data_IF_447351668433
#
_entry.id   IF_447351668433
#
_cell.length_a   1.000
_cell.length_b   1.000
_cell.length_c   1.000
_cell.angle_alpha   90.00
_cell.angle_beta   90.00
_cell.angle_gamma   90.00
#
_symmetry.space_group_name_H-M   'P 1'
#
loop_
_entity.id
_entity.type
_entity.pdbx_description
1 polymer ?
#
# COMPACT_ATOMS: atom_id res chain seq x y z
N UNK A 1 -1.24 8.82 21.73
CA UNK A 1 -0.30 7.81 21.58
C UNK A 1 0.95 8.21 20.63
N UNK A 2 1.75 9.16 21.19
CA UNK A 2 2.94 9.84 20.30
C UNK A 2 3.66 8.48 19.60
N UNK A 3 4.28 8.42 18.51
CA UNK A 3 4.33 7.40 17.20
C UNK A 3 5.96 7.57 16.66
N UNK A 4 6.39 7.05 17.74
CA UNK A 4 8.28 7.23 17.67
C UNK A 4 8.92 6.53 16.81
N UNK A 5 8.77 7.01 15.30
CA UNK A 5 9.03 6.21 14.29
C UNK A 5 10.67 5.75 13.33
N UNK A 6 11.08 6.93 13.78
CA UNK A 6 12.49 6.69 13.50
C UNK A 6 13.76 7.51 14.45
N UNK A 7 14.73 6.39 14.63
CA UNK A 7 15.84 7.11 15.60
C UNK A 7 16.70 8.04 14.10
N UNK A 8 17.08 9.18 14.25
CA UNK A 8 17.41 10.34 13.02
C UNK A 8 18.66 9.58 12.31
N UNK A 9 19.31 8.61 11.99
CA UNK A 9 19.96 7.93 11.23
C UNK A 9 19.59 7.89 10.00
N UNK A 10 17.85 7.36 9.66
CA UNK A 10 17.90 6.55 8.39
C UNK A 10 17.37 7.98 7.42
N UNK A 11 17.18 9.30 7.69
CA UNK A 11 16.78 10.47 7.24
C UNK A 11 18.00 11.68 7.32
N UNK A 12 18.99 11.86 6.55
CA UNK A 12 19.35 13.06 6.71
C UNK A 12 19.26 14.11 5.25
N UNK A 13 18.21 14.72 5.47
CA UNK A 13 17.91 15.96 4.94
C UNK A 13 19.20 16.84 5.09
N UNK A 14 19.52 18.16 3.83
CA UNK A 14 20.72 18.69 3.83
C UNK A 14 20.46 19.83 5.29
N UNK A 15 22.26 19.85 5.65
CA UNK A 15 22.06 20.86 6.93
C UNK A 15 21.89 21.68 6.06
N UNK A 16 20.84 23.01 6.51
CA UNK A 16 21.26 24.65 6.86
C UNK A 16 20.26 24.67 8.76
N UNK A 17 21.30 25.00 9.63
CA UNK A 17 20.21 25.51 10.90
C UNK A 17 19.66 26.20 11.48
N UNK A 18 19.14 25.02 12.66
CA UNK A 18 18.29 25.65 13.90
C UNK A 18 17.60 24.05 14.62
N UNK A 19 18.94 24.01 15.78
CA UNK A 19 18.70 22.92 16.69
C UNK A 19 17.33 23.11 17.63
N UNK A 20 16.04 22.72 17.41
CA UNK A 20 15.06 22.70 18.34
C UNK A 20 13.51 22.19 18.10
N UNK A 21 13.49 22.01 16.91
CA UNK A 21 12.52 21.22 16.69
C UNK A 21 12.05 19.55 16.23
N UNK A 22 13.09 18.90 15.82
CA UNK A 22 13.25 17.57 15.30
C UNK A 22 12.13 16.76 15.40
N UNK A 23 11.83 16.51 16.71
CA UNK A 23 10.40 15.81 16.95
C UNK A 23 9.28 15.86 16.19
N UNK A 24 8.92 17.04 15.84
CA UNK A 24 7.72 17.33 15.59
C UNK A 24 7.07 16.95 13.69
N UNK A 25 8.82 17.29 13.20
CA UNK A 25 8.77 17.44 11.57
C UNK A 25 8.70 16.20 11.08
N UNK A 26 9.22 15.39 12.19
CA UNK A 26 9.12 13.76 11.91
C UNK A 26 8.03 13.10 11.59
N UNK A 27 6.66 13.45 12.71
CA UNK A 27 5.77 13.04 12.50
C UNK A 27 4.74 13.86 11.60
N UNK A 28 5.21 14.57 10.95
CA UNK A 28 4.48 15.58 10.02
C UNK A 28 4.84 14.67 8.67
N UNK A 29 6.14 14.37 8.62
CA UNK A 29 6.24 13.30 7.13
C UNK A 29 5.78 12.03 7.07
N UNK A 30 4.75 11.82 8.04
CA UNK A 30 4.64 10.51 7.88
C UNK A 30 2.81 10.58 7.49
N UNK A 31 2.35 12.06 7.73
CA UNK A 31 0.62 11.94 7.73
C UNK A 31 0.29 12.24 6.15
N UNK A 32 -0.53 11.94 5.49
CA UNK A 32 -1.37 12.37 4.49
C UNK A 32 -1.10 13.91 4.02
N UNK A 33 -0.50 13.70 2.93
CA UNK A 33 -0.88 14.91 1.98
C UNK A 33 -1.51 14.81 0.70
N UNK A 34 -2.51 15.43 0.32
CA UNK A 34 -3.07 15.64 -1.11
C UNK A 34 -2.50 16.12 -2.34
N UNK A 35 -1.36 16.32 -2.44
CA UNK A 35 -0.44 17.48 -3.47
C UNK A 35 0.52 16.53 -3.70
N UNK A 36 1.26 16.33 -4.91
CA UNK A 36 2.25 15.54 -5.62
C UNK A 36 3.57 15.67 -4.65
N UNK A 37 4.04 14.76 -4.28
CA UNK A 37 5.38 15.27 -3.67
C UNK A 37 6.40 16.05 -4.16
N UNK A 38 7.38 16.80 -4.16
CA UNK A 38 8.81 17.43 -4.38
C UNK A 38 9.67 16.70 -4.44
N UNK A 39 10.35 15.74 -4.02
CA UNK A 39 11.86 14.84 -3.30
C UNK A 39 10.46 13.43 -2.69
N UNK A 40 11.71 12.28 -3.19
CA UNK A 40 11.25 11.20 -2.57
C UNK A 40 11.16 11.40 -0.23
N UNK A 41 10.49 10.28 -0.58
CA UNK A 41 10.76 10.54 0.81
C UNK A 41 12.13 9.61 1.39
N UNK A 42 12.86 8.79 0.75
CA UNK A 42 13.97 8.50 1.14
C UNK A 42 14.90 8.86 0.05
N UNK A 43 16.31 8.60 0.96
CA UNK A 43 17.17 8.87 -0.15
C UNK A 43 17.57 8.12 -1.53
N UNK A 44 17.12 8.43 -2.29
CA UNK A 44 17.16 7.70 -3.37
C UNK A 44 18.59 7.66 -4.89
N UNK A 45 18.87 6.77 -5.56
CA UNK A 45 19.94 7.22 -6.72
C UNK A 45 19.55 7.82 -7.54
N UNK A 46 19.78 9.28 -8.00
CA UNK A 46 18.93 10.36 -8.87
C UNK A 46 18.05 9.78 -9.93
N UNK A 47 18.71 8.51 -10.74
CA UNK A 47 17.84 8.10 -11.67
C UNK A 47 16.48 7.19 -11.05
N UNK A 48 16.35 7.33 -10.05
CA UNK A 48 14.86 6.56 -9.11
C UNK A 48 14.18 7.97 -8.88
N UNK A 49 14.65 8.79 -9.02
CA UNK A 49 13.41 10.23 -8.08
C UNK A 49 12.31 10.54 -9.37
N UNK A 50 12.36 10.19 -10.56
CA UNK A 50 11.37 10.74 -10.74
C UNK A 50 10.31 9.87 -11.16
N UNK A 51 10.82 8.36 -10.79
CA UNK A 51 10.26 7.25 -11.01
C UNK A 51 9.13 6.85 -9.70
N UNK A 52 9.89 7.42 -8.29
CA UNK A 52 9.31 7.78 -7.02
C UNK A 52 8.30 8.92 -7.06
N UNK A 53 8.44 9.75 -7.54
CA UNK A 53 7.97 11.34 -7.52
C UNK A 53 6.22 10.23 -8.73
N UNK A 54 6.68 9.95 -9.39
CA UNK A 54 5.90 9.29 -10.62
C UNK A 54 4.40 7.89 -9.60
N UNK A 55 5.31 7.33 -9.18
CA UNK A 55 4.43 6.24 -8.30
C UNK A 55 3.96 7.15 -7.14
N UNK A 56 4.24 8.08 -7.21
CA UNK A 56 3.63 9.20 -5.41
C UNK A 56 1.98 9.46 -6.49
N UNK A 57 2.10 10.33 -7.91
CA UNK A 57 1.33 11.00 -8.31
C UNK A 57 0.52 9.92 -9.05
N UNK A 58 0.68 8.74 -8.60
CA UNK A 58 -0.05 7.44 -9.19
C UNK A 58 -0.87 7.13 -8.51
N UNK A 59 -0.32 7.21 -6.54
CA UNK A 59 -0.86 6.62 -5.75
C UNK A 59 -2.01 7.29 -5.49
N UNK A 60 -1.88 8.95 -5.25
CA UNK A 60 -2.98 10.20 -5.22
C UNK A 60 -4.52 10.13 -5.92
N UNK A 61 -3.87 9.69 -7.38
CA UNK A 61 -5.02 9.50 -8.35
C UNK A 61 -5.67 8.45 -8.29
N UNK A 62 -5.11 7.22 -7.74
CA UNK A 62 -5.74 6.13 -7.34
C UNK A 62 -6.76 6.06 -6.08
N UNK A 63 -6.27 6.67 -5.10
CA UNK A 63 -6.72 7.46 -3.70
C UNK A 63 -8.39 8.59 -3.95
N UNK A 64 -8.24 9.12 -5.71
CA UNK A 64 -8.98 10.06 -5.57
C UNK A 64 -8.25 11.18 -5.20
N UNK A 65 -7.38 11.84 -4.64
CA UNK A 65 -6.71 12.46 -4.58
C UNK A 65 -6.18 14.25 -5.33
N UNK A 66 -6.20 13.63 -6.48
CA UNK A 66 -5.72 14.05 -7.60
C UNK A 66 -7.16 14.23 -8.64
N UNK A 67 -7.31 15.42 -10.03
CA UNK A 67 -7.71 15.59 -10.58
C UNK A 67 -7.71 14.28 -11.27
N UNK A 68 -8.78 13.67 -12.03
CA UNK A 68 -9.21 12.88 -13.18
C UNK A 68 -8.01 13.06 -14.39
N UNK A 69 -7.14 11.86 -14.47
CA UNK A 69 -6.93 12.06 -16.31
C UNK A 69 -7.46 11.16 -16.51
N UNK A 70 -8.04 11.28 -18.04
CA UNK A 70 -8.60 10.27 -18.73
C UNK A 70 -7.59 8.89 -19.16
N UNK A 71 -6.42 9.73 -18.97
CA UNK A 71 -5.13 8.78 -20.14
C UNK A 71 -4.41 7.68 -18.64
N UNK A 72 -4.66 8.43 -17.40
CA UNK A 72 -4.32 7.04 -16.81
C UNK A 72 -5.04 7.10 -15.88
N UNK A 73 -5.94 6.11 -15.78
CA UNK A 73 -7.23 5.17 -15.13
C UNK A 73 -6.58 4.54 -13.73
N UNK A 74 -7.47 4.52 -13.08
CA UNK A 74 -7.16 4.22 -11.95
C UNK A 74 -6.22 2.17 -12.08
N UNK A 75 -6.88 1.54 -12.79
CA UNK A 75 -5.78 0.25 -13.13
C UNK A 75 -4.21 0.74 -13.57
N UNK A 76 -4.25 1.55 -15.04
CA UNK A 76 -2.88 2.07 -14.83
C UNK A 76 -1.81 2.50 -13.54
N UNK A 77 -2.56 3.36 -13.06
CA UNK A 77 -1.84 3.40 -11.87
C UNK A 77 -1.65 2.65 -11.23
N UNK A 78 -2.19 1.62 -10.67
CA UNK A 78 -1.60 0.43 -9.90
C UNK A 78 -0.56 -0.30 -10.91
N UNK A 79 -0.28 -0.56 -12.11
CA UNK A 79 0.25 -1.54 -12.72
C UNK A 79 1.22 -0.10 -13.19
N UNK A 80 1.63 0.83 -12.75
CA UNK A 80 2.80 1.54 -13.32
C UNK A 80 3.75 1.21 -11.92
N UNK A 81 3.17 1.48 -10.58
CA UNK A 81 3.35 1.62 -9.51
C UNK A 81 4.24 -0.37 -9.40
N UNK A 82 3.37 -1.22 -9.64
CA UNK A 82 3.69 -2.27 -9.28
C UNK A 82 4.83 -2.70 -10.29
N UNK A 83 5.10 -2.11 -11.53
CA UNK A 83 5.80 -2.01 -12.60
C UNK A 83 7.36 -1.75 -12.12
N UNK A 84 7.37 -0.49 -11.47
CA UNK A 84 8.31 0.28 -10.85
C UNK A 84 8.91 -0.62 -9.21
N UNK A 85 8.26 -1.20 -8.81
CA UNK A 85 8.55 -1.60 -7.85
C UNK A 85 9.04 -3.26 -8.10
N UNK A 86 8.43 -4.12 -9.35
CA UNK A 86 8.65 -4.92 -9.79
C UNK A 86 10.32 -5.09 -10.27
N UNK A 87 10.89 -3.77 -11.38
CA UNK A 87 11.86 -3.43 -11.78
C UNK A 87 13.07 -3.23 -11.07
N UNK A 88 12.57 -1.94 -9.54
CA UNK A 88 14.10 -1.57 -8.82
C UNK A 88 13.08 -2.04 -7.45
N UNK A 89 14.40 -2.38 -6.80
CA UNK A 89 14.08 -3.25 -5.69
C UNK A 89 13.74 -2.11 -4.36
N UNK A 90 14.44 -1.19 -4.60
CA UNK A 90 15.08 -0.21 -3.60
C UNK A 90 13.58 1.21 -3.78
N UNK A 91 12.86 0.47 -4.63
CA UNK A 91 11.66 1.84 -4.91
C UNK A 91 10.28 0.92 -4.03
N UNK A 92 10.48 -0.57 -3.71
CA UNK A 92 9.50 -0.91 -2.86
C UNK A 92 8.89 -0.31 -1.39
N UNK A 93 10.62 0.16 -0.82
CA UNK A 93 10.25 0.65 0.34
C UNK A 93 9.67 1.97 0.33
N UNK A 94 9.96 2.92 -0.66
CA UNK A 94 9.87 3.78 -0.97
C UNK A 94 8.39 4.18 -1.11
N UNK A 95 7.50 2.79 -2.04
CA UNK A 95 6.15 3.21 -1.92
C UNK A 95 5.98 2.41 -0.86
N UNK A 96 6.25 1.96 0.13
CA UNK A 96 5.77 1.70 1.23
C UNK A 96 5.25 2.40 2.18
N UNK A 97 6.53 3.39 1.99
CA UNK A 97 6.62 4.54 2.99
C UNK A 97 5.87 5.53 2.50
N UNK A 98 5.50 5.96 0.89
CA UNK A 98 4.15 6.57 0.64
C UNK A 98 2.80 6.07 0.59
N UNK A 99 2.94 4.78 0.65
CA UNK A 99 1.42 4.06 1.22
C UNK A 99 1.05 4.46 2.69
N UNK A 100 1.88 4.40 3.64
CA UNK A 100 1.64 4.31 4.89
C UNK A 100 1.63 5.90 5.36
N UNK A 101 2.38 6.55 4.79
CA UNK A 101 2.06 8.11 4.86
C UNK A 101 0.57 8.62 4.04
N UNK A 102 -0.36 7.62 3.21
CA UNK A 102 -1.43 8.17 3.04
C UNK A 102 -2.14 7.11 3.75
N UNK A 103 -2.46 6.43 4.30
CA UNK A 103 -3.09 5.69 5.38
C UNK A 103 -2.97 5.88 6.92
N UNK A 104 -1.90 7.42 6.60
CA UNK A 104 -2.07 7.85 8.28
C UNK A 104 -2.30 9.20 8.54
N UNK A 105 -3.40 9.46 9.04
CA UNK A 105 -4.17 10.57 9.32
C UNK A 105 -4.98 11.42 8.12
N UNK A 106 -5.18 10.47 7.48
CA UNK A 106 -5.65 10.52 5.91
C UNK A 106 -6.87 11.88 6.17
N UNK A 107 -6.98 12.58 5.69
CA UNK A 107 -8.04 14.55 6.22
C UNK A 107 -8.38 14.75 4.39
N UNK A 108 -8.05 13.59 3.77
CA UNK A 108 -8.64 14.30 2.41
C UNK A 108 -10.32 14.08 2.25
N UNK A 109 -10.65 15.44 1.12
CA UNK A 109 -11.85 15.51 0.95
C UNK A 109 -12.95 14.22 0.49
N UNK A 110 -11.77 13.35 -0.31
CA UNK A 110 -12.50 12.29 -1.24
C UNK A 110 -12.52 11.60 0.32
N UNK A 111 -13.84 10.63 0.34
CA UNK A 111 -13.92 9.94 1.57
C UNK A 111 -13.61 8.23 1.44
N UNK A 112 -13.56 7.90 0.22
CA UNK A 112 -12.83 6.62 0.03
C UNK A 112 -11.27 6.57 -0.31
N UNK A 113 -10.53 7.65 -0.28
CA UNK A 113 -9.30 7.94 -0.64
C UNK A 113 -8.02 6.98 0.61
N UNK A 114 -8.43 7.05 2.09
CA UNK A 114 -7.73 6.43 3.07
C UNK A 114 -8.65 4.32 2.71
N UNK A 115 -9.41 4.59 2.46
CA UNK A 115 -9.48 2.75 2.00
C UNK A 115 -8.97 2.39 0.78
N UNK A 116 -9.07 3.20 -0.41
CA UNK A 116 -7.90 3.04 -1.51
C UNK A 116 -6.86 3.07 -1.06
N UNK A 117 -5.92 3.98 -0.17
CA UNK A 117 -4.61 3.59 0.07
C UNK A 117 -4.29 2.04 0.56
N UNK A 118 -5.77 1.88 1.88
CA UNK A 118 -5.40 0.32 2.41
C UNK A 118 -5.50 -0.67 1.22
N UNK A 119 -6.21 -0.33 0.34
CA UNK A 119 -6.49 -1.40 -0.64
C UNK A 119 -5.01 -1.48 -1.85
N UNK A 120 -4.71 -0.78 -1.73
CA UNK A 120 -3.25 -0.42 -2.76
C UNK A 120 -2.18 -1.07 -1.96
N UNK A 121 -1.82 -0.59 -0.75
CA UNK A 121 -1.09 -1.36 0.05
C UNK A 121 -1.56 -2.84 0.22
N UNK A 122 -2.40 -3.09 -0.11
CA UNK A 122 -2.51 -4.65 0.08
C UNK A 122 -2.25 -5.39 -0.94
N UNK A 123 -2.28 -4.60 -2.36
CA UNK A 123 -2.43 -5.39 -3.52
C UNK A 123 -0.30 -5.59 -3.19
N UNK A 124 0.33 -4.52 -2.82
CA UNK A 124 1.90 -4.24 -2.64
C UNK A 124 2.16 -5.40 -1.56
N UNK A 125 1.56 -6.03 -0.74
CA UNK A 125 2.00 -6.92 0.61
C UNK A 125 2.44 -8.15 -0.09
N UNK A 126 0.80 -8.20 -1.03
CA UNK A 126 1.16 -9.57 -1.71
C UNK A 126 2.11 -9.95 -3.08
N UNK A 127 2.57 -8.96 -3.15
CA UNK A 127 3.40 -8.79 -4.59
C UNK A 127 4.99 -8.48 -4.12
N UNK A 128 5.05 -8.05 -3.09
CA UNK A 128 6.78 -7.68 -3.01
C UNK A 128 6.93 -7.36 -1.06
N UNK A 129 7.79 -8.12 -0.59
CA UNK A 129 8.37 -8.02 0.06
C UNK A 129 9.13 -6.52 0.80
N UNK A 130 9.31 -5.85 1.69
CA UNK A 130 9.90 -4.75 2.42
C UNK A 130 11.48 -4.62 2.60
N UNK A 131 12.62 -4.25 2.65
CA UNK A 131 13.75 -4.57 3.35
C UNK A 131 13.84 -5.22 4.79
N UNK A 132 14.34 -5.48 5.65
CA UNK A 132 14.72 -5.56 6.70
C UNK A 132 14.56 -4.34 8.13
N UNK A 133 14.94 -3.58 7.16
CA UNK A 133 15.01 -2.08 8.07
C UNK A 133 13.69 -1.85 7.82
N UNK A 134 12.88 -1.66 7.09
CA UNK A 134 11.52 -1.46 6.77
C UNK A 134 10.61 -2.06 7.79
N UNK A 135 10.39 -3.32 7.37
CA UNK A 135 9.63 -4.46 7.90
C UNK A 135 9.39 -4.03 9.41
N UNK A 136 9.99 -3.95 10.25
CA UNK A 136 9.61 -4.03 11.75
C UNK A 136 8.41 -2.78 12.11
N UNK A 137 8.77 -1.53 11.32
CA UNK A 137 7.75 -0.54 11.55
C UNK A 137 6.69 -0.71 10.72
N UNK A 138 6.68 -1.12 9.21
CA UNK A 138 5.43 -1.80 8.71
C UNK A 138 4.50 -2.52 9.40
N UNK A 139 5.41 -3.53 9.81
CA UNK A 139 4.51 -4.59 10.91
C UNK A 139 3.61 -4.23 12.29
N UNK A 140 4.39 -2.76 12.62
CA UNK A 140 3.75 -2.41 13.83
C UNK A 140 2.28 -1.43 13.42
N UNK A 141 2.79 -0.60 12.08
CA UNK A 141 1.76 -0.06 11.72
C UNK A 141 0.26 -1.01 11.13
N UNK A 142 0.95 -1.86 10.50
CA UNK A 142 -0.31 -2.83 10.15
C UNK A 142 -1.21 -3.61 11.18
N UNK A 143 -0.09 -3.73 12.24
CA UNK A 143 -0.69 -4.37 13.53
C UNK A 143 -1.64 -3.21 14.41
N UNK A 144 -1.19 -2.39 14.23
CA UNK A 144 -2.08 -0.88 15.21
C UNK A 144 -3.65 -0.98 14.34
N UNK A 145 -3.21 -0.70 13.61
CA UNK A 145 -4.32 -0.50 12.49
C UNK A 145 -5.33 -1.95 12.11
N UNK A 146 -4.86 -2.68 12.45
CA UNK A 146 -5.76 -4.35 12.24
C UNK A 146 -6.34 -4.40 13.66
N UNK A 147 -6.01 -4.25 14.80
CA UNK A 147 -6.11 -4.16 16.24
C UNK A 147 -7.53 -3.30 16.48
N UNK A 148 -7.72 -2.12 16.02
CA UNK A 148 -8.35 -0.83 16.04
C UNK A 148 -9.86 -1.08 15.42
N UNK A 149 -10.04 -1.64 15.73
CA UNK A 149 -11.73 -2.35 15.08
C UNK A 149 -12.81 -0.97 14.85
N UNK A 150 -12.15 0.15 15.59
CA UNK A 150 -13.51 1.10 15.44
C UNK A 150 -12.80 2.05 13.65
N UNK A 151 -11.68 1.49 13.14
CA UNK A 151 -11.25 2.09 12.07
C UNK A 151 -11.62 0.99 10.59
N UNK A 152 -12.41 1.73 9.80
CA UNK A 152 -13.02 1.55 8.77
C UNK A 152 -12.18 0.15 8.02
N UNK A 153 -10.68 0.37 7.78
CA UNK A 153 -9.80 -0.43 7.84
C UNK A 153 -9.09 -1.14 8.07
N UNK A 154 -9.59 -1.63 9.46
CA UNK A 154 -8.85 -2.20 10.30
C UNK A 154 -9.24 -4.33 9.32
N UNK A 155 -10.32 -4.19 8.87
CA UNK A 155 -10.21 -5.85 8.08
C UNK A 155 -9.10 -5.89 6.64
N UNK A 156 -9.29 -4.60 6.14
CA UNK A 156 -7.97 -4.51 4.86
C UNK A 156 -6.49 -4.37 5.75
N UNK A 157 -5.90 -3.89 6.68
CA UNK A 157 -5.16 -3.86 7.39
C UNK A 157 -4.58 -5.45 7.77
N UNK A 158 -5.70 -6.00 8.22
CA UNK A 158 -5.30 -7.71 8.41
C UNK A 158 -5.07 -8.64 7.49
N UNK A 159 -5.83 -8.24 6.50
CA UNK A 159 -5.26 -8.61 4.87
C UNK A 159 -3.86 -7.88 4.64
N UNK A 160 -3.65 -6.90 4.76
CA UNK A 160 -2.17 -6.39 4.48
C UNK A 160 -1.02 -7.16 5.16
N UNK A 161 -1.57 -7.20 6.49
CA UNK A 161 -0.26 -8.25 7.16
C UNK A 161 -0.52 -9.53 6.80
N UNK A 162 -1.36 -10.00 7.04
CA UNK A 162 -1.36 -11.33 6.54
C UNK A 162 -0.41 -11.96 5.12
N UNK A 163 -0.79 -11.03 4.34
CA UNK A 163 -0.24 -11.03 2.67
C UNK A 163 1.74 -10.75 2.89
N UNK A 164 1.85 -9.72 3.43
CA UNK A 164 3.39 -9.15 4.15
C UNK A 164 3.76 -10.64 4.24
N UNK A 165 3.05 -11.25 5.69
CA UNK A 165 3.84 -12.67 6.39
C UNK A 165 3.70 -13.72 5.51
N UNK A 166 2.69 -13.47 4.40
CA UNK A 166 3.23 -14.55 3.47
C UNK A 166 4.35 -14.49 1.97
N UNK A 167 4.17 -13.44 2.29
CA UNK A 167 5.13 -12.84 0.99
C UNK A 167 7.05 -12.88 1.35
N UNK A 168 7.11 -12.70 2.97
CA UNK A 168 8.13 -13.03 3.24
C UNK A 168 8.55 -14.48 3.46
N UNK A 169 7.84 -15.35 3.59
CA UNK A 169 7.67 -16.87 4.33
C UNK A 169 8.00 -17.69 2.59
N UNK A 170 7.03 -17.22 2.02
CA UNK A 170 7.03 -18.10 0.31
C UNK A 170 7.48 -17.38 -0.73
N UNK A 171 8.15 -15.93 -0.77
CA UNK A 171 8.12 -15.01 -2.02
C UNK A 171 6.43 -14.82 -2.52
N UNK A 172 6.74 -13.42 -2.83
CA UNK A 172 5.18 -12.77 -3.49
C UNK A 172 4.60 -13.67 -4.91
N UNK A 173 3.51 -12.87 -5.00
CA UNK A 173 2.79 -13.28 -6.29
C UNK A 173 3.34 -13.18 -7.69
N UNK A 174 3.82 -14.55 -8.26
CA UNK A 174 4.36 -14.05 -9.58
C UNK A 174 3.52 -14.03 -10.69
N UNK A 175 2.21 -14.01 -10.54
CA UNK A 175 1.39 -12.98 -11.90
C UNK A 175 1.05 -12.03 -11.32
N UNK A 176 1.08 -11.11 -11.75
CA UNK A 176 0.70 -9.76 -12.19
C UNK A 176 -0.94 -9.29 -11.69
N UNK A 177 -1.67 -8.81 -11.37
CA UNK A 177 -3.06 -9.04 -11.23
C UNK A 177 -3.57 -8.48 -12.29
N UNK A 178 -4.76 -8.99 -12.60
CA UNK A 178 -5.39 -9.07 -13.80
C UNK A 178 -6.56 -7.71 -13.71
N UNK A 179 -6.97 -7.00 -14.79
CA UNK A 179 -7.95 -5.83 -14.66
C UNK A 179 -9.29 -5.99 -13.89
N UNK A 180 -9.35 -7.15 -13.53
CA UNK A 180 -10.90 -7.39 -12.76
C UNK A 180 -10.48 -7.66 -11.79
N UNK A 181 -9.21 -8.05 -10.98
CA UNK A 181 -9.12 -7.76 -10.19
C UNK A 181 -8.56 -6.81 -9.26
N UNK A 182 -8.13 -5.59 -9.88
CA UNK A 182 -7.36 -4.81 -9.66
C UNK A 182 -8.92 -3.92 -9.52
N UNK A 183 -9.87 -3.88 -10.72
CA UNK A 183 -11.02 -3.23 -10.26
C UNK A 183 -11.75 -3.76 -9.54
N UNK A 184 -11.70 -5.10 -9.13
CA UNK A 184 -12.87 -5.62 -7.98
C UNK A 184 -12.14 -4.93 -6.43
N UNK A 185 -11.06 -5.35 -6.19
CA UNK A 185 -9.95 -4.31 -5.40
C UNK A 185 -10.46 -3.05 -4.49
N UNK A 186 -10.17 -2.39 -6.18
CA UNK A 186 -10.05 -0.57 -5.94
C UNK A 186 -12.21 -0.42 -5.67
N UNK A 187 -12.83 -1.14 -6.07
CA UNK A 187 -14.44 -1.24 -5.71
C UNK A 187 -14.18 -2.11 -4.12
N UNK A 188 -13.19 -2.15 -3.87
CA UNK A 188 -13.86 -3.04 -2.16
C UNK A 188 -14.91 -4.33 -1.87
N UNK A 189 -14.34 -4.94 -3.40
CA UNK A 189 -15.05 -6.33 -3.44
C UNK A 189 -13.90 -6.96 -3.62
N UNK A 190 -13.93 -8.30 -2.27
CA UNK A 190 -13.03 -9.21 -2.21
C UNK A 190 -14.02 -10.58 -3.74
N UNK A 191 -12.67 -10.11 -4.53
CA UNK A 191 -12.49 -11.06 -5.56
C UNK A 191 -12.94 -12.45 -5.29
N UNK A 192 -14.25 -12.96 -5.31
CA UNK A 192 -14.75 -14.73 -4.75
C UNK A 192 -16.06 -14.67 -5.20
N UNK A 193 -15.82 -14.90 -6.74
CA UNK A 193 -17.18 -15.95 -7.19
C UNK A 193 -16.07 -17.00 -8.75
N UNK A 194 -15.62 -17.71 -8.22
CA UNK A 194 -15.46 -18.64 -9.40
C UNK A 194 -16.16 -19.33 -10.10
N UNK A 195 -17.13 -19.54 -10.91
CA UNK A 195 -17.98 -20.03 -11.49
C UNK A 195 -17.38 -21.17 -11.63
N UNK A 196 -17.30 -23.08 -11.70
CA UNK A 196 -16.46 -23.39 -12.20
C UNK A 196 -17.88 -24.39 -12.75
N UNK A 197 -17.90 -24.27 -13.87
CA UNK A 197 -18.86 -25.36 -15.19
C UNK A 197 -17.78 -26.71 -15.20
N UNK A 198 -18.52 -27.60 -14.44
CA UNK A 198 -18.07 -28.79 -14.77
C UNK A 198 -18.53 -30.01 -16.28
N UNK A 199 -17.67 -31.07 -16.68
CA UNK A 199 -18.18 -31.34 -17.82
C UNK A 199 -19.98 -31.91 -17.75
N UNK A 200 -20.66 -31.56 -18.21
CA UNK A 200 -22.03 -31.71 -17.44
C UNK A 200 -22.90 -31.22 -17.21
N UNK A 201 -22.67 -29.70 -17.19
CA UNK A 201 -23.23 -28.40 -17.04
C UNK A 201 -23.99 -28.31 -15.91
N UNK A 202 -23.31 -28.62 -14.68
CA UNK A 202 -23.29 -28.64 -13.16
C UNK A 202 -22.14 -27.42 -13.09
N UNK A 203 -23.04 -26.14 -12.21
CA UNK A 203 -22.23 -24.78 -12.11
C UNK A 203 -21.92 -25.19 -10.40
N UNK A 204 -20.86 -25.19 -10.09
CA UNK A 204 -20.58 -25.17 -8.23
C UNK A 204 -20.07 -24.02 -8.17
N UNK A 205 -20.40 -23.18 -6.75
CA UNK A 205 -20.14 -21.87 -6.67
C UNK A 205 -18.95 -21.87 -5.32
N UNK A 206 -17.39 -22.04 -5.94
CA UNK A 206 -16.48 -21.19 -4.93
C UNK A 206 -16.65 -20.25 -4.50
N UNK A 207 -17.05 -20.31 -2.49
CA UNK A 207 -16.68 -19.25 -1.68
C UNK A 207 -15.38 -19.57 -0.75
N UNK A 208 -14.17 -19.17 -0.98
CA UNK A 208 -12.95 -19.57 0.24
C UNK A 208 -13.45 -18.83 1.33
N UNK A 209 -14.37 -17.97 1.34
CA UNK A 209 -14.40 -17.98 3.22
C UNK A 209 -15.11 -19.11 4.12
N UNK A 210 -15.25 -20.28 3.08
CA UNK A 210 -15.64 -21.01 4.26
C UNK A 210 -14.95 -22.37 3.77
N UNK A 211 -13.59 -22.18 4.08
CA UNK A 211 -12.07 -22.55 4.35
C UNK A 211 -11.85 -22.92 5.68
N UNK A 212 -12.69 -23.17 6.45
CA UNK A 212 -12.64 -23.52 8.14
C UNK A 212 -14.11 -24.32 8.34
N UNK A 213 -14.31 -25.03 9.06
CA UNK A 213 -14.30 -26.60 9.27
C UNK A 213 -14.50 -27.67 8.04
N UNK A 214 -14.22 -28.65 8.33
CA UNK A 214 -13.98 -29.93 7.50
C UNK A 214 -12.87 -30.05 7.45
N UNK A 215 -11.80 -30.68 9.09
CA UNK A 215 -10.90 -31.56 8.93
C UNK A 215 -11.29 -32.14 10.75
N UNK A 216 -12.53 -32.81 10.67
CA UNK A 216 -12.20 -34.25 11.41
C UNK A 216 -14.01 -34.96 11.25
#
# INVERSE_FOLDING_TARGET
>A
MELRWFSGEDIKIKRNDVRSSDNNLHVDLVKWQGHPLQAPLLRLPPDLTNLALECFDCILRYCGDLIPDPELTEVKCVYTVLMHCHKHLILRDEVYCQLIKQTTSNRSPCSESAQRAWRLLSILAAYFGCSDALRPYLIEHLTSAASDRHRSCHGTAAVCLTNLRKTARCGGRKNVPSVEEVTAVSAGRSARRQIYRLPGGAEQKYDPKMGHYFWT
#
